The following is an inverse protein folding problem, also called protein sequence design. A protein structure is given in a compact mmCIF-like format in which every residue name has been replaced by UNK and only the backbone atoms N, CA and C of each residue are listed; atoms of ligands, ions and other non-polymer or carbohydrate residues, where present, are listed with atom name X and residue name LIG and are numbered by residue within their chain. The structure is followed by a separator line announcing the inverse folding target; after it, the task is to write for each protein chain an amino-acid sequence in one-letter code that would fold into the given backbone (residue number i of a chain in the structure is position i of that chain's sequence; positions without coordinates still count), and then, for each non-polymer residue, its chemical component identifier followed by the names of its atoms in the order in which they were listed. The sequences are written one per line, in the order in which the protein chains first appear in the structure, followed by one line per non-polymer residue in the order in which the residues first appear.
data_IF_920129313970
#
_entry.id   IF_920129313970
#
_cell.length_a   1.000
_cell.length_b   1.000
_cell.length_c   1.000
_cell.angle_alpha   90.00
_cell.angle_beta   90.00
_cell.angle_gamma   90.00
#
_symmetry.space_group_name_H-M   'P 1'
#
loop_
_entity.id
_entity.type
_entity.pdbx_description
1 polymer ?
#
# COMPACT_ATOMS: atom_id res chain seq x y z
N UNK A 1 -14.84 -6.38 -10.04
CA UNK A 1 -13.60 -6.35 -10.34
C UNK A 1 -13.07 -7.56 -9.65
N UNK A 2 -12.51 -8.83 -9.63
CA UNK A 2 -11.68 -9.55 -8.72
C UNK A 2 -10.47 -8.81 -7.92
N UNK A 3 -10.18 -9.57 -6.47
CA UNK A 3 -9.18 -8.74 -6.05
C UNK A 3 -7.50 -8.76 -6.53
N UNK A 4 -7.58 -9.72 -7.18
CA UNK A 4 -5.90 -9.57 -8.43
C UNK A 4 -6.37 -8.81 -9.48
N UNK A 5 -7.14 -8.25 -10.13
CA UNK A 5 -7.22 -8.03 -11.06
C UNK A 5 -7.51 -6.23 -10.63
N UNK A 6 -7.86 -6.38 -9.52
CA UNK A 6 -7.48 -4.76 -8.73
C UNK A 6 -6.32 -4.20 -8.20
N UNK A 7 -5.61 -5.57 -7.75
CA UNK A 7 -3.98 -4.88 -7.52
C UNK A 7 -3.21 -4.95 -8.59
N UNK A 8 -3.24 -5.99 -9.96
CA UNK A 8 -2.71 -5.75 -11.37
C UNK A 8 -3.26 -4.06 -11.92
N UNK A 9 -4.49 -3.56 -11.43
CA UNK A 9 -4.65 -2.26 -11.78
C UNK A 9 -3.63 -1.48 -11.13
N UNK A 10 -3.98 -1.38 -9.87
CA UNK A 10 -2.58 -0.82 -8.95
C UNK A 10 -1.56 -0.84 -9.16
N UNK A 11 -1.28 -2.39 -10.14
CA UNK A 11 0.75 -1.79 -9.87
C UNK A 11 0.42 -1.07 -11.70
N UNK A 12 -0.28 -1.13 -12.85
CA UNK A 12 -0.15 -0.41 -13.65
C UNK A 12 -0.55 0.88 -13.64
N UNK A 13 -1.05 1.65 -12.48
CA UNK A 13 -1.18 3.30 -12.29
C UNK A 13 0.01 3.52 -11.49
N UNK A 14 0.29 2.61 -10.72
CA UNK A 14 1.88 3.13 -10.30
C UNK A 14 3.13 3.12 -10.82
N UNK A 15 3.07 2.19 -11.77
CA UNK A 15 4.04 2.23 -12.94
C UNK A 15 3.90 3.41 -14.28
N UNK A 16 2.41 3.96 -14.59
CA UNK A 16 2.35 5.28 -14.90
C UNK A 16 2.33 6.62 -14.35
N UNK A 17 2.66 6.44 -12.52
CA UNK A 17 2.81 7.16 -12.19
C UNK A 17 4.35 7.41 -12.26
N UNK A 18 5.07 6.72 -12.22
CA UNK A 18 6.36 6.61 -11.70
C UNK A 18 7.21 7.30 -13.92
N UNK A 19 5.88 7.09 -14.47
CA UNK A 19 6.44 7.55 -16.06
C UNK A 19 6.02 8.95 -16.56
N UNK A 20 5.98 9.44 -15.57
CA UNK A 20 5.74 10.71 -14.83
C UNK A 20 7.17 11.75 -14.71
N UNK A 21 8.19 10.96 -14.57
CA UNK A 21 9.51 11.12 -14.27
C UNK A 21 10.36 12.48 -15.15
N UNK A 22 10.02 13.29 -15.09
CA UNK A 22 11.06 14.63 -15.51
C UNK A 22 12.67 14.83 -14.57
N UNK A 23 13.38 15.60 -15.55
CA UNK A 23 14.60 15.61 -14.80
C UNK A 23 14.72 17.01 -14.47
N UNK A 24 15.35 17.57 -13.58
CA UNK A 24 15.19 18.91 -12.81
C UNK A 24 16.52 19.19 -12.41
N UNK A 25 17.60 20.41 -12.47
CA UNK A 25 18.32 20.67 -12.08
C UNK A 25 17.89 21.54 -11.05
N UNK A 26 18.74 20.87 -9.57
CA UNK A 26 18.72 21.54 -8.48
C UNK A 26 19.48 22.56 -8.53
N UNK A 27 19.48 23.71 -8.74
CA UNK A 27 19.78 24.94 -8.62
C UNK A 27 21.18 25.02 -7.71
N UNK A 28 20.51 24.36 -6.49
CA UNK A 28 21.37 24.63 -4.73
C UNK A 28 22.27 23.62 -4.86
N UNK A 29 22.38 22.64 -5.09
CA UNK A 29 23.11 21.09 -5.43
C UNK A 29 24.19 21.19 -6.82
N UNK A 30 23.43 22.29 -7.96
CA UNK A 30 24.02 21.55 -9.10
C UNK A 30 23.89 20.04 -9.57
N UNK A 31 23.18 19.02 -8.93
CA UNK A 31 22.80 17.79 -9.45
C UNK A 31 20.92 17.91 -10.13
N UNK A 32 21.42 17.07 -10.63
CA UNK A 32 19.83 16.38 -11.65
C UNK A 32 18.94 15.76 -10.40
N UNK A 33 18.20 16.15 -10.05
CA UNK A 33 16.89 15.33 -9.63
C UNK A 33 15.56 14.98 -10.34
N UNK A 34 15.16 14.07 -9.86
CA UNK A 34 13.98 13.60 -10.91
C UNK A 34 12.47 14.40 -9.70
N UNK A 35 11.80 14.73 -11.11
CA UNK A 35 10.56 15.15 -10.33
C UNK A 35 9.00 14.16 -10.47
N UNK A 36 8.35 13.80 -10.01
CA UNK A 36 7.13 13.79 -10.33
C UNK A 36 5.73 13.91 -11.01
N UNK A 37 4.75 14.25 -11.71
CA UNK A 37 3.84 14.53 -11.46
C UNK A 37 2.54 13.31 -11.55
N UNK A 38 2.26 12.33 -10.42
CA UNK A 38 1.60 11.59 -10.30
C UNK A 38 0.20 12.33 -9.98
N UNK A 39 -0.81 10.86 -10.69
CA UNK A 39 -1.84 10.71 -10.20
C UNK A 39 -2.79 9.77 -8.98
N UNK A 40 -2.02 9.08 -8.61
CA UNK A 40 -2.64 8.00 -7.72
C UNK A 40 -1.75 7.86 -7.01
N UNK A 41 -0.32 7.85 -6.76
CA UNK A 41 0.48 7.43 -5.56
C UNK A 41 1.76 9.09 -5.19
N UNK A 42 1.70 8.89 -3.92
CA UNK A 42 3.05 9.24 -3.49
C UNK A 42 4.19 8.72 -4.02
N UNK A 43 4.58 9.28 -5.35
CA UNK A 43 5.46 8.40 -5.65
C UNK A 43 6.86 8.81 -5.09
N UNK A 44 7.23 10.14 -4.40
CA UNK A 44 8.71 10.14 -3.98
C UNK A 44 8.63 9.44 -2.35
N UNK A 45 7.24 9.18 -1.68
CA UNK A 45 7.49 8.50 -0.61
C UNK A 45 7.64 6.94 -1.10
N UNK A 46 7.10 6.31 -1.82
CA UNK A 46 7.55 4.99 -2.53
C UNK A 46 8.65 4.66 -2.68
N UNK A 47 9.01 5.49 -3.56
CA UNK A 47 11.05 5.68 -3.56
C UNK A 47 11.55 5.46 -2.22
N UNK A 48 11.24 6.38 -1.45
CA UNK A 48 12.43 6.44 -0.07
C UNK A 48 12.10 5.07 0.40
N UNK A 49 11.22 4.97 0.68
CA UNK A 49 10.65 3.77 1.19
C UNK A 49 11.03 2.05 0.81
N UNK A 50 10.93 1.92 -0.42
CA UNK A 50 10.97 0.68 -1.08
C UNK A 50 12.40 0.73 -1.54
N UNK A 51 13.35 1.58 -1.62
CA UNK A 51 14.55 1.55 -2.02
C UNK A 51 14.70 1.14 -3.72
N UNK A 52 14.25 2.44 -4.35
CA UNK A 52 13.60 2.25 -6.09
C UNK A 52 14.68 2.85 -6.54
N UNK A 53 14.95 1.61 -7.62
CA UNK A 53 15.96 2.42 -8.96
C UNK A 53 14.85 2.66 -9.91
N UNK A 54 14.99 4.04 -9.78
CA UNK A 54 14.57 4.94 -10.41
C UNK A 54 14.18 4.89 -11.71
N UNK A 55 15.66 4.70 -12.39
CA UNK A 55 16.37 4.51 -13.60
C UNK A 55 15.88 3.27 -14.66
N UNK A 56 15.52 2.28 -13.63
CA UNK A 56 14.88 0.39 -13.86
C UNK A 56 13.81 0.18 -13.42
N UNK A 57 13.16 1.25 -12.89
CA UNK A 57 11.38 1.08 -12.88
C UNK A 57 10.49 0.39 -13.83
N UNK A 58 10.59 -0.91 -13.76
CA UNK A 58 9.38 -1.78 -14.53
C UNK A 58 8.14 -2.32 -14.00
N UNK A 59 7.24 -2.74 -14.53
CA UNK A 59 5.63 -3.24 -14.51
C UNK A 59 5.98 -4.31 -13.29
N UNK A 60 7.36 -5.56 -13.36
CA UNK A 60 7.30 -6.20 -12.20
C UNK A 60 7.63 -5.44 -10.84
N UNK A 61 8.74 -4.40 -11.25
CA UNK A 61 8.69 -3.61 -10.07
C UNK A 61 7.70 -3.23 -8.84
N UNK A 62 6.94 -2.12 -10.11
CA UNK A 62 5.16 -2.19 -9.54
C UNK A 62 4.57 -3.09 -8.34
N UNK A 63 4.82 -4.36 -9.56
CA UNK A 63 3.79 -5.31 -8.95
C UNK A 63 4.45 -6.17 -7.55
N UNK A 64 5.75 -5.64 -7.54
CA UNK A 64 6.33 -6.12 -5.99
C UNK A 64 6.05 -5.08 -4.99
N UNK A 65 6.45 -3.91 -5.57
CA UNK A 65 5.77 -2.51 -4.56
C UNK A 65 4.59 -2.77 -4.18
N UNK A 66 3.55 -2.86 -5.42
CA UNK A 66 1.87 -3.37 -4.32
C UNK A 66 2.26 -4.63 -3.91
N UNK A 67 2.46 -5.48 -4.29
CA UNK A 67 2.44 -6.47 -3.33
C UNK A 67 3.03 -5.77 -1.54
N UNK A 68 3.93 -5.61 -1.30
CA UNK A 68 4.73 -5.26 -0.03
C UNK A 68 3.56 -4.33 0.70
N UNK A 69 3.15 -3.49 -0.37
CA UNK A 69 2.02 -2.14 0.23
C UNK A 69 0.55 -3.21 0.99
N UNK A 70 0.02 -4.31 0.12
CA UNK A 70 -0.54 -4.88 0.59
C UNK A 70 -0.64 -5.82 1.65
N UNK A 71 0.71 -5.71 2.44
CA UNK A 71 1.11 -6.87 3.34
C UNK A 71 1.51 -8.63 3.06
N UNK A 72 2.31 -8.44 1.48
CA UNK A 72 3.25 -9.87 0.87
C UNK A 72 4.37 -9.35 1.08
N UNK A 73 5.37 -10.23 0.99
CA UNK A 73 6.66 -10.51 0.74
C UNK A 73 6.75 -10.10 -0.78
N UNK A 74 6.06 -10.64 -1.69
CA UNK A 74 6.90 -10.53 -2.82
C UNK A 74 5.05 -10.82 -3.79
N UNK A 75 5.04 -10.19 -4.99
CA UNK A 75 3.44 -10.50 -5.97
C UNK A 75 3.27 -12.06 -6.13
N UNK A 76 4.32 -12.78 -5.99
CA UNK A 76 3.60 -14.68 -6.04
C UNK A 76 2.89 -14.97 -4.86
N UNK A 77 3.33 -14.44 -4.00
CA UNK A 77 2.32 -14.84 -2.60
C UNK A 77 1.51 -14.11 -2.73
N UNK A 78 1.35 -12.76 -2.98
CA UNK A 78 -0.28 -12.28 -3.71
C UNK A 78 -0.86 -13.18 -4.65
N UNK A 79 -0.88 -13.88 -5.05
CA UNK A 79 -1.16 -14.31 -5.99
C UNK A 79 -1.71 -15.75 -6.01
N UNK A 80 -1.26 -16.15 -4.87
CA UNK A 80 -1.94 -17.35 -4.12
C UNK A 80 -2.50 -17.15 -2.90
N UNK A 81 -2.88 -15.73 -2.60
CA UNK A 81 -3.43 -15.95 -1.33
C UNK A 81 -4.99 -16.39 -1.35
N UNK A 82 -5.61 -16.65 -0.45
CA UNK A 82 -6.76 -17.17 -0.72
C UNK A 82 -8.09 -15.55 -0.32
N UNK A 83 -9.26 -15.89 -0.40
CA UNK A 83 -9.74 -15.22 -0.87
C UNK A 83 -10.17 -14.00 0.30
N UNK A 84 -10.17 -14.33 1.23
CA UNK A 84 -9.82 -14.29 2.77
C UNK A 84 -8.76 -12.76 2.82
N UNK A 85 -7.44 -13.36 2.85
CA UNK A 85 -6.53 -12.51 2.78
C UNK A 85 -6.42 -11.51 1.58
N UNK A 86 -6.64 -11.93 0.36
CA UNK A 86 -6.89 -10.96 -0.72
C UNK A 86 -7.92 -9.85 -0.12
N UNK A 87 -9.21 -10.11 0.48
CA UNK A 87 -10.36 -9.32 1.15
C UNK A 87 -9.24 -8.44 1.83
N UNK A 88 -8.53 -8.79 2.96
CA UNK A 88 -8.28 -8.12 4.10
C UNK A 88 -6.85 -7.29 3.73
N UNK A 89 -6.38 -7.80 2.73
CA UNK A 89 -5.32 -6.70 1.76
C UNK A 89 -5.79 -6.24 1.12
N UNK A 90 -6.71 -5.46 0.60
CA UNK A 90 -7.52 -4.84 -0.31
C UNK A 90 -7.66 -3.57 0.96
N UNK A 91 -8.43 -3.93 1.75
CA UNK A 91 -8.92 -3.54 3.38
C UNK A 91 -7.99 -2.44 3.89
N UNK A 92 -6.60 -3.13 4.13
CA UNK A 92 -5.73 -1.98 4.43
C UNK A 92 -4.96 -1.03 3.66
N UNK A 93 -4.98 -1.97 2.46
CA UNK A 93 -4.68 -0.73 1.29
C UNK A 93 -5.38 0.34 0.89
N UNK A 94 -6.58 0.14 1.07
CA UNK A 94 -7.06 1.21 0.52
C UNK A 94 -7.70 2.34 2.06
N UNK A 95 -7.29 1.93 2.67
CA UNK A 95 -7.71 2.74 4.19
C UNK A 95 -6.32 2.67 4.81
N UNK A 96 -4.84 2.72 3.93
CA UNK A 96 -3.59 2.82 4.86
C UNK A 96 -3.64 4.48 5.70
N UNK A 97 -4.85 5.51 5.39
CA UNK A 97 -4.78 6.83 6.16
C UNK A 97 -5.32 6.67 7.26
N UNK A 98 -5.79 5.60 7.17
CA UNK A 98 -6.69 5.37 9.07
C UNK A 98 -6.17 4.25 9.47
N UNK A 99 -5.47 3.51 9.35
CA UNK A 99 -4.25 2.03 10.35
C UNK A 99 -3.03 1.79 9.22
N UNK A 100 -2.02 2.06 9.33
CA UNK A 100 -0.97 1.50 8.98
C UNK A 100 -0.78 0.32 8.98
N UNK A 101 -0.35 -0.78 8.43
CA UNK A 101 -0.11 -2.66 8.44
C UNK A 101 0.91 -2.82 9.61
N UNK A 102 1.76 -1.69 10.62
CA UNK A 102 1.93 -1.96 11.56
C UNK A 102 1.01 -1.83 12.39
N UNK A 103 0.03 -0.74 12.58
CA UNK A 103 -0.65 -0.46 13.82
C UNK A 103 -1.33 -1.61 13.85
N UNK A 104 -1.96 -2.25 12.19
CA UNK A 104 -2.57 -3.22 12.25
C UNK A 104 -2.36 -4.11 13.11
N UNK A 105 -1.35 -4.38 12.78
CA UNK A 105 -0.68 -5.48 13.30
C UNK A 105 -0.43 -5.87 14.89
N UNK A 106 0.05 -4.55 15.44
CA UNK A 106 0.24 -4.13 17.08
C UNK A 106 -1.58 -4.33 17.70
N UNK A 107 -2.61 -3.96 16.50
CA UNK A 107 -3.94 -4.22 16.91
C UNK A 107 -4.77 -5.21 17.07
N UNK A 108 -4.03 -6.40 16.26
CA UNK A 108 -4.63 -7.45 16.29
C UNK A 108 -3.90 -8.05 17.42
N UNK A 109 -2.51 -8.19 17.52
CA UNK A 109 -1.74 -8.73 18.57
C UNK A 109 -2.07 -8.77 19.96
N UNK A 110 -2.82 -7.57 20.13
CA UNK A 110 -3.55 -6.96 21.56
C UNK A 110 -5.06 -7.55 21.88
N UNK A 111 -5.49 -8.10 20.38
CA UNK A 111 -6.97 -8.50 20.10
C UNK A 111 -6.71 -10.39 20.62
N UNK A 112 -5.40 -10.79 20.38
CA UNK A 112 -4.73 -11.80 19.94
C UNK A 112 -5.00 -12.40 21.50
N UNK A 113 -6.01 -12.83 22.67
CA UNK A 113 -5.90 -12.58 24.28
C UNK A 113 -5.16 -13.95 24.26
N UNK A 114 -5.13 -14.99 23.75
CA UNK A 114 -4.71 -16.57 24.10
C UNK A 114 -4.86 -17.51 23.32
N UNK A 115 -3.94 -17.84 22.55
CA UNK A 115 -3.46 -19.20 21.43
C UNK A 115 -4.19 -18.89 20.24
N UNK A 116 -5.06 -18.45 20.09
CA UNK A 116 -6.30 -18.56 18.86
C UNK A 116 -5.43 -17.67 17.91
N UNK A 117 -4.79 -18.05 17.20
CA UNK A 117 -4.38 -17.20 15.38
C UNK A 117 -5.87 -16.65 15.30
N UNK A 118 -6.13 -15.19 14.90
CA UNK A 118 -6.93 -14.50 14.13
C UNK A 118 -6.50 -14.86 12.81
N UNK A 119 -7.24 -15.78 12.01
CA UNK A 119 -7.19 -16.07 10.35
C UNK A 119 -7.76 -14.51 9.76
N UNK A 120 -7.44 -14.67 8.77
CA UNK A 120 -7.81 -13.80 7.88
C UNK A 120 -9.51 -13.27 7.72
N UNK A 121 -10.44 -14.53 8.20
CA UNK A 121 -11.77 -14.51 8.08
C UNK A 121 -12.19 -13.60 9.16
N UNK A 122 -11.43 -13.77 10.10
CA UNK A 122 -12.01 -13.15 11.55
C UNK A 122 -11.65 -11.52 11.37
N UNK A 123 -9.97 -11.69 10.50
CA UNK A 123 -9.64 -9.87 10.64
C UNK A 123 -10.40 -9.07 9.63
N UNK A 124 -10.70 -9.53 8.90
CA UNK A 124 -11.76 -8.71 7.80
C UNK A 124 -13.07 -8.38 8.65
N UNK A 125 -13.79 -9.21 9.50
CA UNK A 125 -14.89 -8.93 10.47
C UNK A 125 -14.22 -7.51 11.51
N UNK A 126 -13.39 -8.26 11.70
CA UNK A 126 -12.57 -6.82 13.25
C UNK A 126 -12.58 -6.02 12.17
N UNK A 127 -12.16 -5.66 10.56
CA UNK A 127 -11.52 -4.66 10.38
C UNK A 127 -12.76 -3.81 9.97
N UNK A 128 -13.94 -4.55 9.49
CA UNK A 128 -14.76 -3.63 9.09
C UNK A 128 -15.75 -3.08 10.33
N UNK A 129 -15.69 -3.87 11.22
CA UNK A 129 -16.66 -3.43 12.82
C UNK A 129 -15.65 -2.28 13.12
N UNK A 130 -14.15 -2.27 13.44
CA UNK A 130 -13.29 -0.73 13.69
C UNK A 130 -13.42 0.17 12.87
N UNK A 131 -13.20 -0.31 11.61
CA UNK A 131 -12.63 1.30 10.46
C UNK A 131 -14.35 1.56 10.21
N UNK A 132 -15.47 0.93 10.22
CA UNK A 132 -16.28 1.57 9.18
C UNK A 132 -17.39 1.61 10.61
N UNK A 133 -17.95 1.01 11.31
CA UNK A 133 -18.94 1.20 12.23
C UNK A 133 -18.55 1.85 13.26
N UNK A 134 -17.17 1.56 14.22
CA UNK A 134 -16.60 2.33 15.44
C UNK A 134 -16.07 3.48 14.79
N UNK A 135 -15.51 3.01 13.57
CA UNK A 135 -14.24 4.25 13.03
C UNK A 135 -13.21 4.68 14.19
N UNK A 136 -12.73 3.48 15.07
CA UNK A 136 -12.30 3.41 16.11
C UNK A 136 -10.38 4.41 15.65
N UNK A 137 -10.24 4.79 14.56
CA UNK A 137 -8.85 5.59 14.33
C UNK A 137 -8.99 6.51 12.81
N UNK A 138 -9.99 7.36 13.43
CA UNK A 138 -10.47 8.45 12.72
C UNK A 138 -9.80 9.85 13.57
N UNK A 139 -8.87 9.47 14.45
CA UNK A 139 -7.93 10.76 15.38
C UNK A 139 -6.82 10.49 15.00
N UNK A 140 -6.53 9.02 14.29
CA UNK A 140 -5.14 9.27 13.22
C UNK A 140 -4.88 9.74 12.09
N UNK A 141 -3.91 10.20 12.31
CA UNK A 141 -3.56 11.23 10.65
C UNK A 141 -2.03 10.41 10.32
N UNK A 142 -2.57 9.35 9.36
CA UNK A 142 -1.13 8.51 8.92
C UNK A 142 -1.26 8.64 7.41
N UNK A 143 0.44 9.22 7.02
CA UNK A 143 0.72 9.16 5.93
C UNK A 143 0.14 7.85 4.74
N UNK A 144 -0.21 8.26 3.49
CA UNK A 144 -0.72 6.72 2.43
C UNK A 144 -0.26 7.23 1.45
N UNK A 145 0.35 6.23 0.73
CA UNK A 145 0.70 5.90 -0.77
C UNK A 145 -0.31 6.40 -1.88
N UNK A 146 -1.31 6.67 -1.27
CA UNK A 146 -2.45 7.00 -2.43
C UNK A 146 -3.10 7.86 -2.34
N UNK A 147 -2.42 8.97 -3.44
CA UNK A 147 -3.03 10.21 -3.45
C UNK A 147 -4.66 10.21 -2.97
N UNK A 148 -4.73 10.64 -2.39
CA UNK A 148 -6.68 11.37 -2.75
C UNK A 148 -6.79 12.18 -3.83
N UNK A 149 -8.14 11.37 -4.44
CA UNK A 149 -8.54 12.27 -5.34
C UNK A 149 -9.81 13.65 -4.38
N UNK A 150 -9.64 14.78 -4.62
CA UNK A 150 -9.86 15.71 -3.97
C UNK A 150 -11.14 15.52 -4.43
#
# INVERSE_FOLDING_TARGET
MNTIDYFKLQAKNLLRDFKTKTTVLDKTTNAFLYEYSPRYFDVEMIIAEFGIDEDNFSLMNAQHVIAKIANFDKWASLLKATPAELELAQLLYDHQNKIDLIGWEFYIADQSTNEDELDAEIQVEIFKQMVFEENIFDYMEIESYLLKHS
#
